data_IF_430435199621
#
_entry.id   IF_430435199621
#
_cell.length_a   1.000
_cell.length_b   1.000
_cell.length_c   1.000
_cell.angle_alpha   90.00
_cell.angle_beta   90.00
_cell.angle_gamma   90.00
#
_symmetry.space_group_name_H-M   'P 1'
#
loop_
_entity.id
_entity.type
_entity.pdbx_description
1 polymer ?
#
# COMPACT_ATOMS: atom_id res chain seq x y z
N UNK A 1 16.55 -3.87 -5.38
CA UNK A 1 15.38 -4.61 -5.13
C UNK A 1 14.88 -3.60 -5.68
N UNK A 2 13.64 -2.91 -6.73
CA UNK A 2 13.13 -2.45 -7.16
C UNK A 2 11.04 -2.49 -7.01
N UNK A 3 10.77 -1.54 -6.38
CA UNK A 3 9.67 -1.74 -5.56
C UNK A 3 8.43 -0.10 -6.20
N UNK A 4 7.65 -1.18 -7.42
CA UNK A 4 6.62 -0.53 -7.90
C UNK A 4 5.91 -0.45 -7.03
N UNK A 5 5.33 1.05 -6.81
CA UNK A 5 3.91 1.82 -5.79
C UNK A 5 3.05 1.85 -6.70
N UNK A 6 2.09 0.83 -6.59
CA UNK A 6 0.92 0.97 -7.66
C UNK A 6 -0.28 1.57 -7.23
N UNK A 7 -0.46 2.93 -6.97
CA UNK A 7 -1.34 3.27 -6.39
C UNK A 7 -2.59 3.72 -8.00
N UNK A 8 -2.37 3.79 -8.97
CA UNK A 8 -3.41 3.96 -10.30
C UNK A 8 -3.70 2.30 -10.37
N UNK A 9 -4.59 2.04 -9.64
CA UNK A 9 -5.14 0.60 -10.00
C UNK A 9 -5.84 0.40 -11.00
N UNK A 10 -5.63 1.24 -12.20
CA UNK A 10 -6.55 0.95 -13.76
C UNK A 10 -6.24 -0.44 -14.67
N UNK A 11 -5.53 -0.83 -14.07
CA UNK A 11 -5.22 -1.71 -14.89
C UNK A 11 -4.18 -3.21 -14.07
N UNK A 12 -5.41 -4.07 -13.16
CA UNK A 12 -4.46 -5.44 -13.17
C UNK A 12 -5.71 -6.19 -13.80
N UNK A 13 -5.74 -6.79 -14.83
CA UNK A 13 -6.82 -7.69 -15.39
C UNK A 13 -6.34 -9.00 -14.66
N UNK A 14 -7.66 -9.09 -13.34
CA UNK A 14 -7.29 -10.65 -12.60
C UNK A 14 -7.71 -10.46 -10.75
N UNK A 15 -7.21 -8.97 -10.23
CA UNK A 15 -7.92 -8.28 -9.19
C UNK A 15 -9.25 -7.43 -9.99
N UNK A 16 -10.39 -7.88 -9.42
CA UNK A 16 -11.81 -7.25 -9.48
C UNK A 16 -11.52 -6.07 -7.95
N UNK A 17 -10.78 -5.11 -8.01
CA UNK A 17 -10.59 -3.77 -6.92
C UNK A 17 -10.98 -3.00 -7.61
N UNK A 18 -11.97 -2.43 -6.82
CA UNK A 18 -13.28 -1.46 -7.22
C UNK A 18 -13.00 -0.19 -7.59
N UNK A 19 -12.82 0.96 -8.42
CA UNK A 19 -12.23 1.49 -8.22
C UNK A 19 -12.76 2.60 -6.93
N UNK A 20 -13.78 2.40 -6.29
CA UNK A 20 -13.69 3.22 -5.32
C UNK A 20 -12.92 3.00 -4.01
N UNK A 21 -12.06 1.85 -4.40
CA UNK A 21 -10.95 1.34 -2.84
C UNK A 21 -9.77 2.35 -3.76
N UNK A 22 -9.53 2.05 -5.01
CA UNK A 22 -8.24 3.42 -5.12
C UNK A 22 -8.95 4.84 -4.95
N UNK A 23 -9.89 5.83 -5.29
CA UNK A 23 -10.55 6.65 -4.89
C UNK A 23 -10.45 6.72 -3.41
N UNK A 24 -10.55 5.74 -1.99
CA UNK A 24 -10.67 5.69 -0.72
C UNK A 24 -9.32 5.95 0.06
N UNK A 25 -8.36 4.98 -1.03
CA UNK A 25 -6.95 5.24 -0.25
C UNK A 25 -6.09 6.63 -0.91
N UNK A 26 -6.01 7.27 -1.82
CA UNK A 26 -5.69 8.49 -2.19
C UNK A 26 -7.03 9.54 -1.28
N UNK A 27 -7.86 9.45 -1.57
CA UNK A 27 -8.35 10.45 -0.64
C UNK A 27 -7.96 10.06 1.01
N UNK A 28 -7.85 9.29 1.90
CA UNK A 28 -7.39 9.00 3.25
C UNK A 28 -5.45 9.33 2.77
N UNK A 29 -4.70 9.15 2.02
CA UNK A 29 -3.53 9.79 1.66
C UNK A 29 -3.38 11.54 1.69
N UNK A 30 -4.70 11.88 1.43
CA UNK A 30 -4.50 13.36 0.76
C UNK A 30 -5.42 13.81 2.26
N UNK A 31 -6.62 13.23 3.03
CA UNK A 31 -6.28 14.01 4.44
C UNK A 31 -5.89 13.97 5.28
N UNK A 32 -4.48 12.88 5.62
CA UNK A 32 -3.89 12.68 5.98
C UNK A 32 -1.90 13.39 5.33
N UNK A 33 -1.68 13.96 4.66
CA UNK A 33 -0.91 14.48 4.15
C UNK A 33 0.13 13.54 3.79
N UNK A 34 -0.40 12.28 3.55
CA UNK A 34 0.83 10.78 3.42
C UNK A 34 1.22 10.81 1.46
N UNK A 35 2.29 11.11 1.61
CA UNK A 35 2.72 10.98 0.56
C UNK A 35 3.01 9.56 -0.27
N UNK A 36 3.50 9.67 -1.80
CA UNK A 36 4.15 8.15 -2.29
C UNK A 36 5.26 7.77 -1.81
N UNK A 37 6.16 8.71 -1.38
CA UNK A 37 7.28 8.23 -0.81
C UNK A 37 7.29 7.76 0.68
N UNK A 38 6.73 8.34 1.38
CA UNK A 38 6.37 7.94 3.10
C UNK A 38 5.93 6.60 2.76
N UNK A 39 4.73 6.60 1.78
CA UNK A 39 4.28 4.88 2.06
C UNK A 39 5.71 3.79 1.75
N UNK A 40 6.27 4.10 0.45
CA UNK A 40 7.40 3.41 0.05
C UNK A 40 8.70 3.30 1.50
N UNK A 41 8.74 4.54 2.16
CA UNK A 41 9.58 4.67 3.02
C UNK A 41 8.91 3.55 4.30
N UNK A 42 7.63 3.54 4.68
CA UNK A 42 6.91 2.85 5.08
C UNK A 42 7.20 1.46 4.74
N UNK A 43 7.15 0.62 3.77
CA UNK A 43 7.16 -0.35 3.20
C UNK A 43 8.52 -0.95 3.25
N UNK A 44 9.75 0.15 3.39
CA UNK A 44 10.81 -0.58 3.36
C UNK A 44 11.45 -0.47 4.56
N UNK A 45 11.00 0.35 5.64
CA UNK A 45 12.11 0.95 6.89
C UNK A 45 10.67 0.58 8.19
N UNK A 46 9.64 0.49 8.44
CA UNK A 46 8.37 -0.12 8.86
C UNK A 46 8.32 -1.45 9.33
N UNK A 47 8.01 -1.57 10.61
CA UNK A 47 7.78 -2.82 11.35
C UNK A 47 6.65 -3.63 10.52
N UNK A 48 6.35 -4.59 10.39
CA UNK A 48 5.69 -5.30 9.49
C UNK A 48 5.08 -6.75 10.17
N UNK A 49 4.20 -6.12 9.73
CA UNK A 49 3.02 -7.81 10.34
C UNK A 49 2.00 -7.84 9.21
N UNK A 50 2.30 -9.33 9.00
CA UNK A 50 1.50 -10.34 8.36
C UNK A 50 -0.09 -10.74 8.79
N UNK A 51 -1.04 -10.17 8.17
CA UNK A 51 -2.53 -10.89 8.87
C UNK A 51 -2.41 -12.21 8.39
N UNK A 52 -3.90 -12.56 8.76
CA UNK A 52 -4.21 -14.36 8.18
C UNK A 52 -4.88 -14.02 7.14
N UNK A 53 -5.58 -13.01 6.42
CA UNK A 53 -6.54 -12.71 5.18
C UNK A 53 -5.14 -12.66 3.72
N UNK A 54 -3.60 -12.55 4.00
CA UNK A 54 -2.17 -12.32 3.30
C UNK A 54 -1.78 -10.59 3.22
N UNK A 55 -2.62 -10.10 3.60
CA UNK A 55 -2.09 -8.32 3.83
C UNK A 55 -1.36 -7.97 4.82
N UNK A 56 -0.33 -7.19 4.33
CA UNK A 56 0.68 -6.70 5.51
C UNK A 56 0.61 -5.50 5.90
N UNK A 57 0.43 -4.95 7.50
CA UNK A 57 0.14 -4.29 7.98
C UNK A 57 1.76 -3.77 7.86
N UNK A 58 2.51 -2.53 7.58
CA UNK A 58 3.50 -1.58 7.97
C UNK A 58 2.96 -0.07 8.82
N UNK A 59 3.85 -0.61 9.97
CA UNK A 59 3.53 0.85 11.12
C UNK A 59 4.64 1.58 10.65
N UNK A 60 4.51 2.46 10.76
CA UNK A 60 6.03 3.48 10.49
C UNK A 60 5.65 5.15 11.02
N UNK A 61 6.55 5.50 11.64
CA UNK A 61 6.05 6.71 12.60
C UNK A 61 4.57 6.96 13.09
N UNK A 62 3.89 8.06 12.77
CA UNK A 62 2.60 7.93 12.99
C UNK A 62 1.78 7.33 12.41
N UNK A 63 1.53 6.47 11.61
CA UNK A 63 0.99 5.97 10.75
C UNK A 63 0.91 4.58 10.16
N UNK A 64 0.11 3.61 10.03
CA UNK A 64 -0.20 2.48 9.52
C UNK A 64 -0.16 2.28 8.20
N UNK A 65 0.34 1.44 7.05
CA UNK A 65 -0.25 0.92 6.11
C UNK A 65 -0.01 -0.46 5.92
N UNK A 66 -1.86 -0.24 5.38
CA UNK A 66 -1.95 -1.63 5.01
C UNK A 66 -1.42 -2.08 3.75
N UNK A 67 -1.55 -3.03 3.47
CA UNK A 67 -0.76 -3.19 1.71
C UNK A 67 -0.68 -5.25 1.51
N UNK A 68 -1.29 -5.03 -0.25
CA UNK A 68 -0.28 -6.72 -0.21
C UNK A 68 0.74 -6.78 -0.87
N UNK A 69 1.71 -7.34 -0.98
CA UNK A 69 2.73 -7.16 -1.82
C UNK A 69 2.67 -8.27 -3.07
N UNK A 70 3.09 -8.51 -4.15
CA UNK A 70 3.21 -9.34 -5.04
C UNK A 70 4.69 -9.41 -5.52
N UNK A 71 5.42 -10.75 -5.39
CA UNK A 71 6.34 -10.40 -6.26
C UNK A 71 6.61 -10.86 -7.66
N UNK A 72 6.59 -10.52 -8.40
CA UNK A 72 6.94 -10.75 -9.75
C UNK A 72 8.10 -10.48 -10.30
N UNK A 73 8.95 -11.93 -10.32
CA UNK A 73 10.49 -11.58 -10.57
C UNK A 73 11.42 -10.73 -10.05
N UNK A 74 12.22 -9.65 -10.13
CA UNK A 74 12.93 -8.78 -9.58
C UNK A 74 12.13 -7.92 -9.03
N UNK A 75 10.54 -7.48 -8.97
CA UNK A 75 9.97 -6.59 -9.09
C UNK A 75 8.84 -6.64 -7.62
N UNK A 76 9.11 -5.69 -6.33
CA UNK A 76 7.82 -6.10 -5.95
C UNK A 76 6.49 -5.18 -6.28
N UNK A 77 5.60 -5.80 -6.63
CA UNK A 77 4.68 -4.50 -6.58
C UNK A 77 3.59 -4.48 -5.75
N UNK A 78 3.57 -3.60 -5.31
CA UNK A 78 2.76 -3.10 -3.92
C UNK A 78 1.43 -2.38 -4.00
N UNK A 79 0.44 -3.23 -3.14
CA UNK A 79 -1.15 -2.82 -3.58
C UNK A 79 -1.77 -1.87 -2.20
N UNK A 80 -1.38 -1.15 -2.09
CA UNK A 80 -1.73 -0.21 -0.34
C UNK A 80 -3.63 -0.53 -0.69
N UNK A 81 -4.04 -0.95 0.42
CA UNK A 81 -5.46 -0.99 0.46
C UNK A 81 -5.91 0.20 1.39
N UNK A 82 -5.27 0.41 2.75
CA UNK A 82 -5.80 1.70 3.07
C UNK A 82 -4.27 2.26 4.20
N UNK A 83 -4.54 3.79 4.52
CA UNK A 83 -3.97 4.33 5.64
C UNK A 83 -4.92 4.54 7.07
N UNK A 84 -3.94 4.48 7.86
CA UNK A 84 -4.60 4.35 8.96
C UNK A 84 -3.27 5.49 10.20
N UNK A 85 -3.72 5.94 11.05
CA UNK A 85 -2.92 7.02 11.95
C UNK A 85 -3.00 5.94 13.20
N UNK A 86 -1.54 6.00 14.23
CA UNK A 86 -1.84 5.13 15.39
C UNK A 86 -2.10 6.00 16.38
#
# INVERSE_FOLDING_TARGET
MDIKLNIAFRNIKGLKDSDKRSDHILDRMQLRGIGREQIIEAIQKGSKCIRNDGSIISEYRWFKVIYREFAVENVKKIYPITVMEI
#
